data_IF_032342365638
#
_entry.id   IF_032342365638
#
_cell.length_a   1.000
_cell.length_b   1.000
_cell.length_c   1.000
_cell.angle_alpha   90.00
_cell.angle_beta   90.00
_cell.angle_gamma   90.00
#
_symmetry.space_group_name_H-M   'P 1'
#
loop_
_entity.id
_entity.type
_entity.pdbx_description
1 polymer ?
#
# COMPACT_ATOMS: atom_id res chain seq x y z
N UNK A 1 43.88 10.30 -84.28
CA UNK A 1 44.00 9.81 -82.78
C UNK A 1 43.73 10.72 -81.94
N UNK A 2 42.27 11.74 -81.96
CA UNK A 2 42.25 12.59 -80.63
C UNK A 2 40.85 12.80 -80.70
N UNK A 3 39.96 11.63 -80.97
CA UNK A 3 38.55 11.61 -81.07
C UNK A 3 37.86 11.11 -79.57
N UNK A 4 38.75 11.10 -78.36
CA UNK A 4 38.02 10.38 -76.91
C UNK A 4 37.89 11.28 -75.96
N UNK A 5 38.78 12.72 -75.83
CA UNK A 5 39.15 13.13 -75.00
C UNK A 5 38.05 14.43 -74.44
N UNK A 6 37.43 14.83 -75.19
CA UNK A 6 36.34 16.15 -74.87
C UNK A 6 35.27 15.87 -74.65
N UNK A 7 34.47 14.72 -74.63
CA UNK A 7 32.91 13.70 -74.52
C UNK A 7 32.90 13.46 -73.15
N UNK A 8 33.91 13.17 -72.42
CA UNK A 8 33.67 12.48 -71.14
C UNK A 8 33.69 13.32 -69.84
N UNK A 9 34.45 14.41 -69.96
CA UNK A 9 34.42 15.92 -69.73
C UNK A 9 33.12 16.31 -69.37
N UNK A 10 32.15 16.56 -70.39
CA UNK A 10 31.13 17.06 -70.54
C UNK A 10 29.99 16.83 -69.99
N UNK A 11 30.23 15.61 -70.22
CA UNK A 11 28.86 14.52 -69.19
C UNK A 11 29.26 14.81 -67.62
N UNK A 12 30.11 14.60 -67.34
CA UNK A 12 30.46 15.00 -65.57
C UNK A 12 30.13 16.30 -65.07
N UNK A 13 30.19 17.53 -65.88
CA UNK A 13 29.90 18.69 -65.48
C UNK A 13 28.77 19.22 -65.76
N UNK A 14 27.53 19.12 -66.29
CA UNK A 14 26.46 19.44 -66.50
C UNK A 14 24.69 18.26 -65.84
N UNK A 15 25.58 17.72 -65.14
CA UNK A 15 24.80 16.62 -64.20
C UNK A 15 25.06 17.08 -62.55
N UNK A 16 26.07 17.62 -62.11
CA UNK A 16 26.08 17.88 -61.07
C UNK A 16 25.32 18.89 -60.64
N UNK A 17 25.20 20.09 -60.82
CA UNK A 17 24.04 21.10 -60.55
C UNK A 17 22.66 20.53 -60.03
N UNK A 18 22.64 19.38 -61.25
CA UNK A 18 21.37 18.74 -61.02
C UNK A 18 20.93 18.55 -60.20
N UNK A 19 21.94 17.51 -59.57
CA UNK A 19 22.16 16.13 -58.88
C UNK A 19 22.32 16.67 -57.25
N UNK A 20 22.97 18.21 -57.05
CA UNK A 20 22.61 18.88 -55.93
C UNK A 20 21.28 19.32 -56.15
N UNK A 21 20.58 19.69 -56.82
CA UNK A 21 19.29 20.52 -56.30
C UNK A 21 17.95 19.15 -56.03
N UNK A 22 18.45 17.81 -56.68
CA UNK A 22 17.66 16.76 -55.63
C UNK A 22 18.11 16.26 -54.72
N UNK A 23 19.19 16.78 -53.85
CA UNK A 23 19.56 16.30 -52.71
C UNK A 23 19.03 17.31 -52.04
N UNK A 24 18.62 18.33 -51.79
CA UNK A 24 18.29 19.85 -51.41
C UNK A 24 16.27 19.26 -51.84
N UNK A 25 16.04 18.79 -52.36
CA UNK A 25 14.84 18.26 -52.59
C UNK A 25 14.09 17.31 -51.29
N UNK A 26 15.48 16.43 -51.95
CA UNK A 26 15.27 15.37 -50.23
C UNK A 26 15.36 15.74 -49.37
N UNK A 27 16.15 16.54 -48.96
CA UNK A 27 16.44 17.03 -47.85
C UNK A 27 15.70 17.73 -47.07
N UNK A 28 14.46 18.82 -47.96
CA UNK A 28 13.79 19.89 -47.79
C UNK A 28 12.40 18.92 -47.12
N UNK A 29 12.11 17.31 -48.20
CA UNK A 29 11.09 16.59 -47.63
C UNK A 29 10.84 16.18 -46.59
N UNK A 30 12.49 15.40 -46.21
CA UNK A 30 12.95 15.02 -45.17
C UNK A 30 12.60 15.75 -43.52
N UNK A 31 12.75 16.82 -43.86
CA UNK A 31 11.87 17.97 -42.82
C UNK A 31 10.60 18.20 -42.48
N UNK A 32 10.28 18.36 -43.68
CA UNK A 32 9.01 18.30 -43.66
C UNK A 32 8.20 16.93 -42.80
N UNK A 33 8.70 16.07 -43.23
CA UNK A 33 8.03 15.02 -42.49
C UNK A 33 8.63 14.47 -40.96
N UNK A 34 9.87 14.92 -40.69
CA UNK A 34 9.86 15.12 -39.60
C UNK A 34 9.54 15.97 -39.00
N UNK A 35 9.30 17.37 -39.18
CA UNK A 35 8.34 18.23 -38.72
C UNK A 35 7.01 17.76 -38.49
N UNK A 36 6.09 17.48 -39.55
CA UNK A 36 5.07 17.12 -38.97
C UNK A 36 4.82 15.64 -38.60
N UNK A 37 5.69 14.70 -38.10
CA UNK A 37 5.79 13.70 -37.18
C UNK A 37 6.16 14.32 -35.57
N UNK A 38 6.65 15.43 -35.62
CA UNK A 38 6.74 16.13 -34.17
C UNK A 38 5.64 16.60 -33.75
N UNK A 39 4.97 17.07 -34.46
CA UNK A 39 3.63 18.19 -34.36
C UNK A 39 2.28 17.10 -34.55
N UNK A 40 1.96 15.96 -34.79
CA UNK A 40 1.51 14.87 -34.67
C UNK A 40 1.71 14.26 -33.33
N UNK A 41 2.71 13.91 -33.15
CA UNK A 41 3.14 12.96 -32.11
C UNK A 41 2.90 14.33 -30.26
N UNK A 42 3.28 15.48 -30.97
CA UNK A 42 2.81 16.76 -29.89
C UNK A 42 1.21 17.04 -29.22
N UNK A 43 0.49 16.64 -30.82
CA UNK A 43 -0.84 17.06 -30.58
C UNK A 43 -1.67 15.46 -30.18
N UNK A 44 -0.81 14.60 -30.42
CA UNK A 44 -1.71 13.21 -29.81
C UNK A 44 -1.70 12.96 -28.80
N UNK A 45 -0.63 13.43 -28.16
CA UNK A 45 0.01 13.59 -27.03
C UNK A 45 -1.43 14.53 -25.73
N UNK A 46 -1.45 15.79 -26.29
CA UNK A 46 -1.93 16.83 -25.87
C UNK A 46 -4.00 16.08 -25.84
N UNK A 47 -3.77 15.28 -27.43
CA UNK A 47 -5.54 15.02 -26.68
C UNK A 47 -5.42 13.60 -25.75
N UNK A 48 -4.32 12.77 -25.54
CA UNK A 48 -4.36 11.84 -25.07
C UNK A 48 -4.30 12.18 -23.07
N UNK A 49 -3.69 13.45 -23.15
CA UNK A 49 -3.97 14.15 -21.67
C UNK A 49 -5.40 14.71 -21.42
N UNK A 50 -6.39 14.85 -22.50
CA UNK A 50 -7.36 16.02 -22.44
C UNK A 50 -8.97 14.38 -22.60
N UNK A 51 -8.30 13.33 -22.48
CA UNK A 51 -9.58 12.46 -23.21
C UNK A 51 -9.21 11.77 -21.56
N UNK A 52 -10.83 12.60 -20.57
CA UNK A 52 -11.11 11.87 -19.30
C UNK A 52 -11.15 10.12 -19.46
N UNK A 53 -9.84 9.79 -19.09
CA UNK A 53 -9.66 8.05 -18.63
C UNK A 53 -11.09 6.87 -18.56
N UNK A 54 -11.52 7.32 -19.68
CA UNK A 54 -13.00 7.07 -20.08
C UNK A 54 -13.50 5.75 -19.63
N UNK A 55 -12.19 4.21 -18.90
CA UNK A 55 -12.20 3.21 -18.68
C UNK A 55 -11.78 2.98 -17.82
N UNK A 56 -12.06 2.99 -16.37
CA UNK A 56 -11.59 2.78 -15.16
C UNK A 56 -12.27 2.01 -14.00
N UNK A 57 -11.38 0.86 -14.16
CA UNK A 57 -12.52 -0.18 -13.58
C UNK A 57 -12.23 -0.05 -11.97
N UNK A 58 -12.98 0.79 -11.39
CA UNK A 58 -12.80 0.71 -9.53
C UNK A 58 -13.00 -0.74 -8.54
N UNK A 59 -12.01 -0.59 -7.57
CA UNK A 59 -12.11 -1.75 -7.25
C UNK A 59 -12.45 -1.76 -5.93
N UNK A 60 -13.89 -2.38 -5.65
CA UNK A 60 -14.22 -1.92 -4.30
C UNK A 60 -13.50 -2.85 -3.02
N UNK A 61 -13.45 -2.71 -1.90
CA UNK A 61 -12.64 -3.52 -0.96
C UNK A 61 -13.60 -3.10 0.07
N UNK A 62 -13.70 -4.34 1.15
CA UNK A 62 -14.46 -4.35 2.61
C UNK A 62 -13.23 -4.30 3.84
N UNK A 63 -13.38 -3.59 4.29
CA UNK A 63 -12.35 -3.49 5.83
C UNK A 63 -12.50 -4.74 6.67
N UNK A 64 -11.40 -5.48 6.77
CA UNK A 64 -11.51 -7.04 7.30
C UNK A 64 -12.47 -6.84 8.83
N UNK A 65 -11.89 -5.52 9.55
CA UNK A 65 -12.46 -5.77 11.07
C UNK A 65 -13.85 -4.80 11.07
N UNK A 66 -14.19 -3.70 10.59
CA UNK A 66 -15.47 -2.58 10.25
C UNK A 66 -16.32 -3.47 9.31
N UNK A 67 -16.07 -4.28 8.00
CA UNK A 67 -16.81 -4.32 7.00
C UNK A 67 -17.17 -3.41 6.43
N UNK A 68 -16.79 -2.38 6.68
CA UNK A 68 -17.27 -0.98 5.58
C UNK A 68 -16.43 -0.39 4.27
N UNK A 69 -17.19 -0.31 3.39
CA UNK A 69 -16.81 -0.29 1.80
C UNK A 69 -15.96 0.26 1.67
N UNK A 70 -14.75 0.29 0.70
CA UNK A 70 -13.54 1.53 0.15
C UNK A 70 -13.66 1.10 -0.68
N UNK A 71 -13.63 2.17 -2.19
CA UNK A 71 -13.61 1.81 -3.59
C UNK A 71 -11.97 2.87 -3.74
N UNK A 72 -11.17 1.87 -4.48
CA UNK A 72 -9.52 2.00 -4.94
C UNK A 72 -10.02 1.96 -6.61
N UNK A 73 -9.09 3.56 -6.84
CA UNK A 73 -9.17 3.60 -8.39
C UNK A 73 -7.84 2.57 -8.46
N UNK A 74 -7.98 2.13 -9.95
CA UNK A 74 -6.90 0.56 -10.15
C UNK A 74 -5.73 1.18 -10.47
N UNK A 75 -4.97 2.65 -10.53
CA UNK A 75 -3.66 2.77 -10.81
C UNK A 75 -3.53 4.45 -9.90
N UNK A 76 -3.45 3.97 -8.53
CA UNK A 76 -2.49 4.49 -7.88
C UNK A 76 -1.00 3.90 -8.22
N UNK A 77 -0.04 4.63 -8.95
CA UNK A 77 1.34 4.24 -9.54
C UNK A 77 1.88 3.92 -7.82
N UNK A 78 1.65 2.96 -7.01
CA UNK A 78 2.38 3.76 -5.67
C UNK A 78 3.84 3.97 -5.39
N UNK A 79 4.18 4.77 -4.95
CA UNK A 79 4.77 5.23 -4.50
C UNK A 79 4.90 4.38 -3.28
N UNK A 80 5.78 3.65 -2.31
CA UNK A 80 6.00 2.50 -1.42
C UNK A 80 5.03 3.31 0.25
N UNK A 81 4.53 4.47 0.25
CA UNK A 81 3.71 4.87 1.33
C UNK A 81 2.53 5.34 0.77
N UNK A 82 1.52 4.92 -0.78
CA UNK A 82 0.75 5.11 -0.99
C UNK A 82 -0.45 4.56 -0.86
N UNK A 83 -1.62 4.74 -0.18
CA UNK A 83 -2.38 3.76 0.18
C UNK A 83 -3.14 3.22 -1.28
N UNK A 84 -3.33 1.57 -1.54
CA UNK A 84 -4.01 0.58 -2.42
C UNK A 84 -4.81 -0.43 -1.95
N UNK A 85 -5.48 -1.24 -2.47
CA UNK A 85 -6.18 -2.20 -2.58
C UNK A 85 -5.82 -3.26 -1.48
N UNK A 86 -4.56 -3.51 -1.38
CA UNK A 86 -3.57 -4.23 -0.77
C UNK A 86 -3.05 -3.94 0.75
N UNK A 87 -2.94 -2.82 1.11
CA UNK A 87 -2.42 -2.11 2.09
C UNK A 87 -3.57 -0.50 2.27
N UNK A 88 -4.11 -0.12 3.31
CA UNK A 88 -5.21 0.79 3.57
C UNK A 88 -5.49 1.10 4.88
N UNK A 89 -5.63 2.33 5.22
CA UNK A 89 -6.37 2.66 6.48
C UNK A 89 -7.71 3.26 6.46
N UNK A 90 -8.58 2.27 7.57
CA UNK A 90 -9.68 2.51 7.12
C UNK A 90 -10.10 3.63 8.37
N UNK A 91 -10.85 4.59 8.04
CA UNK A 91 -10.44 5.98 8.92
C UNK A 91 -11.95 5.61 9.76
N UNK A 92 -12.77 4.77 9.70
CA UNK A 92 -14.18 4.47 10.20
C UNK A 92 -13.72 3.62 11.87
N UNK A 93 -12.68 2.57 11.58
CA UNK A 93 -12.12 2.01 12.52
C UNK A 93 -11.09 2.15 13.09
N UNK A 94 -10.56 3.19 12.49
CA UNK A 94 -8.77 3.50 12.56
C UNK A 94 -8.35 2.40 13.06
N UNK A 95 -8.03 1.33 11.35
CA UNK A 95 -7.30 0.08 11.78
C UNK A 95 -6.65 0.19 10.09
N UNK A 96 -5.61 -0.57 10.40
CA UNK A 96 -4.73 -1.04 9.08
C UNK A 96 -5.30 -2.19 8.52
N UNK A 97 -5.86 -1.97 6.85
CA UNK A 97 -6.23 -3.48 5.94
C UNK A 97 -4.59 -3.56 5.38
N UNK A 98 -4.04 -4.81 6.13
CA UNK A 98 -3.14 -5.46 5.38
C UNK A 98 -3.11 -6.53 4.58
N UNK A 99 -2.27 -6.99 3.45
CA UNK A 99 -2.64 -8.13 3.03
C UNK A 99 -1.60 -8.52 2.34
N UNK A 100 -0.75 -9.63 2.81
CA UNK A 100 0.34 -10.08 2.27
C UNK A 100 0.28 -10.68 0.68
N UNK A 101 1.43 -10.95 -0.46
CA UNK A 101 1.82 -11.61 -1.55
C UNK A 101 0.40 -12.72 -1.88
N UNK A 102 0.43 -13.03 -0.75
CA UNK A 102 -0.27 -14.56 -0.67
C UNK A 102 -2.29 -14.47 -0.89
N UNK A 103 -2.69 -12.40 -0.54
CA UNK A 103 -3.39 -12.16 0.22
C UNK A 103 -4.26 -12.59 1.79
N UNK A 104 -3.26 -13.01 2.04
CA UNK A 104 -4.01 -13.52 3.87
C UNK A 104 -3.50 -12.32 4.66
N UNK A 105 -4.19 -11.93 5.53
CA UNK A 105 -4.51 -10.89 6.64
C UNK A 105 -2.83 -11.11 7.43
N UNK A 106 -2.58 -9.77 7.52
CA UNK A 106 -1.00 -9.16 7.86
C UNK A 106 -1.51 -9.02 9.68
N UNK A 107 -1.26 -9.74 10.61
CA UNK A 107 -1.33 -9.77 11.47
C UNK A 107 -0.30 -8.88 12.64
N UNK A 108 0.76 -8.94 11.88
CA UNK A 108 1.30 -8.37 12.99
C UNK A 108 2.73 -8.10 12.05
N UNK A 109 3.24 -6.93 12.47
CA UNK A 109 4.50 -6.10 11.60
C UNK A 109 5.69 -6.30 12.40
N UNK A 110 6.57 -6.50 11.99
CA UNK A 110 8.38 -6.18 12.57
C UNK A 110 8.26 -5.15 12.93
N UNK A 111 7.85 -4.51 12.57
CA UNK A 111 8.06 -2.23 13.60
C UNK A 111 6.74 -2.96 14.75
N UNK A 112 5.97 -3.35 14.90
CA UNK A 112 5.37 -3.69 15.90
C UNK A 112 6.10 -3.87 17.29
N UNK A 113 7.58 -4.31 16.80
CA UNK A 113 8.43 -5.02 17.70
C UNK A 113 10.01 -4.42 18.44
N UNK A 114 9.75 -3.36 17.12
CA UNK A 114 10.92 -2.10 17.53
C UNK A 114 10.90 -1.27 18.56
N UNK A 115 11.92 -1.33 19.26
CA UNK A 115 11.87 0.04 20.23
C UNK A 115 12.52 1.54 19.86
N UNK A 116 12.10 1.67 18.13
CA UNK A 116 12.72 2.57 17.36
C UNK A 116 11.34 3.83 17.66
N UNK A 117 10.40 3.63 18.18
CA UNK A 117 9.09 4.71 18.36
C UNK A 117 9.40 5.89 19.53
N UNK A 118 10.57 5.54 20.19
CA UNK A 118 10.95 6.68 21.40
C UNK A 118 10.71 7.64 20.79
N UNK A 119 11.23 8.19 20.04
CA UNK A 119 11.80 9.26 19.51
C UNK A 119 10.88 10.12 18.13
N UNK A 120 9.70 9.74 17.74
CA UNK A 120 8.42 9.62 17.21
C UNK A 120 7.42 10.00 17.67
N UNK A 121 7.21 10.19 19.43
CA UNK A 121 5.90 10.92 19.95
C UNK A 121 5.20 11.83 19.00
N UNK A 122 5.92 12.83 18.73
CA UNK A 122 5.21 14.09 18.60
C UNK A 122 4.04 14.30 17.18
N UNK A 123 3.47 12.90 16.65
CA UNK A 123 2.25 13.23 15.64
C UNK A 123 1.12 12.34 15.94
N UNK A 124 0.94 11.62 16.88
CA UNK A 124 -0.15 10.37 17.33
C UNK A 124 -0.16 11.15 18.74
N UNK A 125 -0.57 12.49 18.82
CA UNK A 125 -0.81 13.21 20.04
C UNK A 125 -2.28 12.80 19.48
N UNK A 126 -3.14 11.58 20.06
CA UNK A 126 -4.48 11.26 20.11
C UNK A 126 -5.20 12.60 20.86
N UNK A 127 -6.34 12.99 20.13
CA UNK A 127 -7.39 13.71 21.10
C UNK A 127 -7.53 13.00 22.31
N UNK A 128 -6.92 12.23 23.05
CA UNK A 128 -7.34 12.00 24.39
C UNK A 128 -7.02 12.40 25.61
N UNK A 129 -7.99 13.81 25.31
CA UNK A 129 -8.42 14.58 26.45
C UNK A 129 -8.98 13.50 27.67
N UNK A 130 -8.45 13.11 28.41
CA UNK A 130 -9.40 12.76 29.68
C UNK A 130 -7.86 12.28 30.61
N UNK A 131 -7.76 12.78 31.39
CA UNK A 131 -7.39 12.65 32.78
C UNK A 131 -7.42 11.12 33.13
N UNK A 132 -6.79 9.76 33.70
CA UNK A 132 -6.93 8.75 33.86
C UNK A 132 -6.58 8.06 32.62
N UNK A 133 -5.61 7.45 31.70
CA UNK A 133 -5.26 6.54 31.29
C UNK A 133 -5.19 5.09 32.60
N UNK A 134 -6.43 4.63 32.82
CA UNK A 134 -6.46 3.38 33.36
C UNK A 134 -5.16 2.28 32.95
N UNK A 135 -4.02 2.70 33.50
CA UNK A 135 -2.94 2.11 33.69
C UNK A 135 -3.44 0.09 34.09
N UNK A 136 -3.25 -0.08 33.05
CA UNK A 136 -3.49 -2.07 32.75
C UNK A 136 -2.37 -2.40 33.72
N UNK A 137 -1.16 -2.40 33.42
CA UNK A 137 -0.22 -3.00 33.95
C UNK A 137 0.88 -1.87 34.94
N UNK A 138 1.14 -2.25 36.06
CA UNK A 138 2.22 -1.80 36.35
C UNK A 138 3.56 -1.22 35.93
N UNK A 139 4.49 -0.87 36.47
CA UNK A 139 5.74 0.17 35.90
C UNK A 139 6.60 -1.52 35.68
N UNK A 140 6.28 -2.02 36.87
CA UNK A 140 7.58 -3.62 36.69
C UNK A 140 6.71 -4.54 35.95
N UNK A 141 6.07 -5.03 35.96
CA UNK A 141 5.14 -5.96 34.30
C UNK A 141 5.61 -5.33 33.43
N UNK A 142 5.56 -3.84 32.92
CA UNK A 142 6.22 -3.18 31.60
C UNK A 142 8.01 -3.62 31.81
N UNK A 143 8.56 -3.76 32.56
CA UNK A 143 9.79 -3.84 32.55
C UNK A 143 10.20 -5.30 32.17
N UNK A 144 9.41 -6.08 32.77
CA UNK A 144 9.30 -7.40 32.93
C UNK A 144 9.43 -7.67 31.70
N UNK A 145 8.35 -7.63 30.72
CA UNK A 145 7.91 -7.69 29.68
C UNK A 145 8.91 -7.33 28.49
N UNK A 146 9.29 -6.06 28.90
CA UNK A 146 10.71 -5.58 28.05
C UNK A 146 11.50 -6.37 27.91
N UNK A 147 11.71 -6.58 29.10
CA UNK A 147 13.17 -7.99 29.51
C UNK A 147 13.23 -9.09 28.81
N UNK A 148 11.99 -9.65 28.91
CA UNK A 148 11.58 -11.31 28.45
C UNK A 148 11.80 -11.38 26.47
N UNK A 149 11.36 -10.02 26.00
CA UNK A 149 11.87 -9.66 24.72
C UNK A 149 13.28 -9.14 24.46
N UNK A 150 13.68 -8.69 24.85
CA UNK A 150 15.54 -8.64 25.06
C UNK A 150 15.77 -10.11 25.19
N UNK A 151 16.06 -10.12 26.07
CA UNK A 151 16.40 -11.75 26.41
C UNK A 151 15.75 -13.14 25.22
N UNK A 152 14.44 -13.12 24.82
CA UNK A 152 14.51 -13.86 23.60
C UNK A 152 15.27 -13.56 22.18
N UNK A 153 15.42 -12.22 22.18
CA UNK A 153 15.87 -11.89 21.26
C UNK A 153 17.40 -12.40 20.67
N UNK A 154 17.61 -12.45 22.27
CA UNK A 154 19.20 -12.64 22.46
C UNK A 154 19.73 -14.18 22.46
N UNK A 155 18.75 -15.17 22.57
CA UNK A 155 18.46 -16.22 22.83
C UNK A 155 19.70 -17.07 21.88
N UNK A 156 20.42 -17.81 21.94
CA UNK A 156 20.90 -18.98 21.50
C UNK A 156 21.16 -20.13 22.14
N UNK A 157 20.71 -20.73 21.20
CA UNK A 157 20.60 -22.50 21.55
C UNK A 157 22.28 -22.85 21.35
N UNK A 158 23.17 -22.31 20.71
CA UNK A 158 24.40 -23.14 20.15
C UNK A 158 23.96 -23.93 19.36
N UNK A 159 23.38 -25.10 18.91
CA UNK A 159 22.90 -25.43 17.87
C UNK A 159 21.85 -25.24 17.17
N UNK A 160 21.90 -24.88 15.93
CA UNK A 160 20.70 -24.11 15.45
C UNK A 160 19.46 -25.15 15.59
N UNK A 161 19.90 -26.62 15.02
CA UNK A 161 18.96 -27.82 15.31
C UNK A 161 18.02 -27.46 16.33
N UNK A 162 18.32 -27.35 17.40
CA UNK A 162 18.13 -27.50 18.78
C UNK A 162 16.78 -26.27 19.05
N UNK A 163 17.16 -24.91 18.10
CA UNK A 163 16.13 -23.88 18.46
C UNK A 163 14.44 -23.90 18.94
N UNK A 164 14.22 -24.91 17.71
CA UNK A 164 12.34 -25.12 17.83
C UNK A 164 12.14 -25.96 19.08
N UNK A 165 12.87 -26.84 19.44
CA UNK A 165 12.84 -27.50 21.21
C UNK A 165 13.23 -26.64 22.04
N UNK A 166 13.95 -25.85 22.26
CA UNK A 166 14.61 -25.28 23.22
C UNK A 166 14.32 -23.98 23.86
N UNK A 167 13.72 -23.20 22.53
CA UNK A 167 13.00 -21.73 23.03
C UNK A 167 12.00 -21.61 23.76
N UNK A 168 11.34 -22.65 23.25
CA UNK A 168 9.88 -22.47 24.31
C UNK A 168 10.16 -22.99 25.85
N UNK A 169 11.49 -23.63 26.32
CA UNK A 169 12.03 -24.34 27.64
C UNK A 169 12.72 -22.90 28.12
N UNK A 170 12.85 -22.09 27.21
CA UNK A 170 13.77 -20.94 27.89
C UNK A 170 12.64 -20.06 27.78
N UNK A 171 12.27 -19.75 27.16
CA UNK A 171 10.70 -18.65 27.36
C UNK A 171 10.07 -18.87 28.63
N UNK A 172 9.71 -20.36 28.56
CA UNK A 172 9.02 -20.81 30.06
C UNK A 172 9.67 -20.37 31.70
N UNK A 173 11.18 -20.73 31.41
CA UNK A 173 12.12 -19.55 32.18
C UNK A 173 12.53 -18.88 32.55
N UNK A 174 11.95 -17.66 31.41
CA UNK A 174 12.47 -16.38 31.41
C UNK A 174 10.76 -15.74 32.37
N UNK A 175 9.53 -16.50 31.78
CA UNK A 175 8.22 -16.33 32.45
C UNK A 175 8.22 -16.55 33.66
N UNK A 176 8.67 -17.65 34.43
CA UNK A 176 8.93 -18.14 35.94
C UNK A 176 9.48 -17.24 36.54
N UNK A 177 10.87 -16.31 36.30
CA UNK A 177 11.82 -15.64 36.92
C UNK A 177 11.58 -14.13 36.71
N UNK A 178 10.80 -13.54 35.69
CA UNK A 178 10.19 -11.94 35.22
C UNK A 178 8.86 -12.50 34.62
N UNK A 179 7.72 -12.53 36.08
CA UNK A 179 6.43 -12.51 35.27
C UNK A 179 6.06 -11.55 34.87
N UNK A 180 5.33 -12.01 33.23
CA UNK A 180 4.62 -11.17 32.54
C UNK A 180 3.56 -9.96 33.14
N UNK A 181 3.46 -10.63 34.17
CA UNK A 181 1.46 -10.11 34.76
C UNK A 181 1.81 -10.56 36.16
N UNK A 182 1.52 -9.68 37.46
CA UNK A 182 1.32 -10.28 38.58
C UNK A 182 -0.19 -9.98 39.06
N UNK A 183 -0.62 -10.53 40.14
CA UNK A 183 -1.49 -11.22 40.45
C UNK A 183 -2.57 -9.55 40.51
N UNK A 184 -2.01 -8.80 40.98
CA UNK A 184 -2.85 -7.18 40.68
C UNK A 184 -3.04 -6.86 39.39
N UNK A 185 -2.18 -6.82 38.72
CA UNK A 185 -2.18 -6.54 36.73
C UNK A 185 -3.61 -7.79 36.26
N UNK A 186 -3.54 -8.71 36.65
CA UNK A 186 -4.53 -10.17 36.07
C UNK A 186 -5.46 -9.61 36.11
N UNK A 187 -6.39 -8.67 37.17
CA UNK A 187 -7.92 -8.13 37.07
C UNK A 187 -7.90 -7.09 36.20
N UNK A 188 -6.91 -6.04 36.45
CA UNK A 188 -6.86 -5.24 35.62
C UNK A 188 -7.30 -5.33 33.97
N UNK A 189 -6.31 -6.42 33.46
CA UNK A 189 -6.31 -7.23 32.15
C UNK A 189 -7.78 -7.75 31.92
N UNK A 190 -8.01 -8.79 32.72
CA UNK A 190 -9.30 -9.30 32.68
C UNK A 190 -10.37 -8.19 32.07
N UNK A 191 -10.60 -7.13 33.67
CA UNK A 191 -11.71 -5.81 33.65
C UNK A 191 -11.80 -5.61 31.94
N UNK A 192 -10.48 -4.42 31.88
CA UNK A 192 -10.40 -4.48 30.10
C UNK A 192 -11.02 -5.15 29.34
N UNK A 193 -9.94 -6.53 28.96
CA UNK A 193 -10.56 -7.26 28.40
C UNK A 193 -11.96 -7.44 28.09
N UNK A 194 -12.76 -7.55 29.03
CA UNK A 194 -14.49 -7.97 29.27
C UNK A 194 -15.08 -6.91 28.98
N UNK A 195 -14.68 -5.27 29.17
CA UNK A 195 -15.01 -4.02 28.48
C UNK A 195 -14.80 -4.29 26.60
N UNK A 196 -13.30 -4.90 26.49
CA UNK A 196 -13.31 -4.36 25.02
C UNK A 196 -14.23 -5.41 24.58
N UNK A 197 -14.54 -6.61 24.64
CA UNK A 197 -15.10 -7.64 24.23
C UNK A 197 -16.44 -7.63 24.44
N UNK A 198 -17.17 -6.92 25.14
CA UNK A 198 -18.64 -6.43 25.47
C UNK A 198 -18.77 -5.11 24.21
N UNK A 199 -17.85 -4.13 23.95
CA UNK A 199 -17.65 -3.07 23.26
C UNK A 199 -17.72 -3.72 21.29
N UNK A 200 -16.81 -4.65 21.42
CA UNK A 200 -16.38 -5.18 20.22
C UNK A 200 -18.09 -6.16 20.04
N UNK A 201 -18.68 -6.83 20.83
CA UNK A 201 -19.99 -7.68 20.62
C UNK A 201 -20.69 -6.71 20.32
N UNK A 202 -21.40 -5.86 21.04
CA UNK A 202 -21.99 -4.44 20.49
C UNK A 202 -21.86 -3.84 19.13
N UNK A 203 -21.19 -3.67 18.90
CA UNK A 203 -20.58 -2.71 17.80
C UNK A 203 -21.24 -4.13 16.15
N UNK A 204 -20.50 -5.07 16.64
CA UNK A 204 -20.30 -6.49 15.71
C UNK A 204 -22.02 -6.48 15.87
N UNK A 205 -23.03 -6.97 16.74
CA UNK A 205 -24.10 -6.75 16.80
C UNK A 205 -24.95 -5.41 16.02
N UNK A 206 -24.57 -4.15 16.28
CA UNK A 206 -25.07 -3.11 15.60
C UNK A 206 -24.83 -3.30 14.09
N UNK A 207 -23.75 -3.26 13.42
CA UNK A 207 -23.28 -3.52 12.41
C UNK A 207 -24.07 -4.57 11.66
N UNK A 208 -24.60 -5.67 11.92
CA UNK A 208 -25.04 -6.73 11.79
C UNK A 208 -26.39 -6.39 11.36
N UNK A 209 -27.44 -5.50 12.33
CA UNK A 209 -28.92 -5.09 12.37
C UNK A 209 -28.85 -4.29 11.07
N UNK A 210 -27.67 -3.03 11.21
CA UNK A 210 -28.07 -1.93 10.15
C UNK A 210 -27.69 -2.62 8.47
N UNK A 211 -26.96 -3.96 8.50
CA UNK A 211 -26.67 -4.70 7.32
C UNK A 211 -28.32 -5.46 6.83
N UNK A 212 -29.07 -5.51 7.82
CA UNK A 212 -30.59 -6.61 7.85
C UNK A 212 -30.94 -5.57 7.47
N UNK A 213 -31.29 -4.02 7.69
CA UNK A 213 -31.95 -3.24 7.60
C UNK A 213 -31.78 -2.62 6.23
N UNK A 214 -30.71 -2.31 5.32
CA UNK A 214 -30.17 -2.24 4.64
C UNK A 214 -30.77 -2.81 3.49
N UNK A 215 -30.32 -4.27 3.29
CA UNK A 215 -31.10 -5.54 2.85
C UNK A 215 -32.43 -5.37 2.21
N UNK A 216 -33.42 -4.99 3.82
CA UNK A 216 -34.55 -5.14 3.74
C UNK A 216 -34.87 -4.06 2.46
N UNK A 217 -34.49 -2.71 2.84
CA UNK A 217 -34.40 -1.31 2.11
C UNK A 217 -34.34 -1.80 0.85
N UNK A 218 -33.21 -2.58 0.38
CA UNK A 218 -32.81 -2.44 -0.98
C UNK A 218 -33.84 -3.74 -1.73
N UNK A 219 -34.77 -4.45 -1.17
CA UNK A 219 -35.64 -4.99 -1.97
C UNK A 219 -37.14 -4.61 -1.56
N UNK A 220 -37.53 -3.44 -0.94
CA UNK A 220 -38.33 -2.20 -1.10
C UNK A 220 -38.34 -1.50 -2.17
N UNK A 221 -37.22 -1.31 -2.61
CA UNK A 221 -36.57 -0.28 -3.70
C UNK A 221 -37.22 -0.90 -4.71
N UNK A 222 -36.39 -2.43 -5.20
CA UNK A 222 -36.52 -2.84 -6.37
C UNK A 222 -37.51 -3.18 -6.91
N UNK A 223 -38.49 -3.80 -5.60
CA UNK A 223 -40.35 -3.99 -5.63
C UNK A 223 -41.17 -2.78 -6.40
N UNK A 224 -40.71 -1.50 -5.84
CA UNK A 224 -40.74 -0.66 -6.15
C UNK A 224 -40.86 0.07 -8.44
N UNK A 225 -39.64 -0.64 -8.58
CA UNK A 225 -39.34 -0.59 -9.81
C UNK A 225 -39.94 -2.03 -10.58
N UNK A 226 -40.76 -2.82 -10.16
CA UNK A 226 -41.35 -3.69 -10.69
C UNK A 226 -42.73 -3.85 -11.26
N UNK A 227 -43.24 -2.12 -11.34
CA UNK A 227 -44.65 -2.00 -11.63
C UNK A 227 -44.32 -1.15 -12.92
#
# INVERSE_FOLDING_TARGET
MEATRTQSEFIKKNNLPIVFFYIIIIYIVLYIFFSIKQFISKNLNRIFERIPKLNYHSKTIYCFYCGKKKTFQKYLKGTPNEQNWYNWFCEECNSWNKRDRNGEIIESYPEMYLDKFDNKKDNFKRRTNTENENIVFCSNCLQNQKLIVQLLASYDPGDDELYDLTIDQYRKSLENRYPIICSKCVKNVNNELQQQNYHIKTRILNYQLQQSVQQFNSYQNLSFFSY
#
